data_IF_352332729309
#
_entry.id   IF_352332729309
#
_cell.length_a   1.000
_cell.length_b   1.000
_cell.length_c   1.000
_cell.angle_alpha   90.00
_cell.angle_beta   90.00
_cell.angle_gamma   90.00
#
_symmetry.space_group_name_H-M   'P 1'
#
loop_
_entity.id
_entity.type
_entity.pdbx_description
1 polymer ?
#
# COMPACT_ATOMS: atom_id res chain seq x y z
N UNK A 1 -4.65 -40.96 -14.81
CA UNK A 1 -5.22 -40.06 -13.57
C UNK A 1 -3.82 -38.98 -12.98
N UNK A 2 -2.56 -39.27 -13.05
CA UNK A 2 -1.16 -38.32 -12.13
C UNK A 2 -1.15 -37.43 -12.81
N UNK A 3 -1.25 -37.33 -14.15
CA UNK A 3 -1.06 -35.82 -15.13
C UNK A 3 -1.79 -34.21 -14.53
N UNK A 4 -2.99 -34.66 -14.22
CA UNK A 4 -3.64 -33.86 -14.35
C UNK A 4 -3.81 -33.24 -12.70
N UNK A 5 -3.25 -33.74 -11.59
CA UNK A 5 -3.00 -33.29 -10.23
C UNK A 5 -1.48 -32.99 -10.23
N UNK A 6 -0.72 -33.25 -11.25
CA UNK A 6 0.66 -32.37 -11.32
C UNK A 6 0.30 -30.54 -11.95
N UNK A 7 -0.50 -30.99 -13.07
CA UNK A 7 -0.55 -29.66 -13.55
C UNK A 7 -1.49 -28.69 -12.73
N UNK A 8 -2.56 -28.86 -11.68
CA UNK A 8 -3.14 -28.03 -10.99
C UNK A 8 -2.16 -27.96 -10.05
N UNK A 9 -0.94 -28.94 -9.35
CA UNK A 9 -0.39 -28.11 -7.89
C UNK A 9 0.53 -27.06 -8.78
N UNK A 10 1.46 -27.46 -9.71
CA UNK A 10 1.90 -26.46 -10.63
C UNK A 10 1.24 -24.77 -10.47
N UNK A 11 -0.28 -24.97 -11.00
CA UNK A 11 -0.95 -23.60 -11.40
C UNK A 11 -1.43 -22.73 -10.17
N UNK A 12 -1.58 -23.73 -8.89
CA UNK A 12 -1.66 -23.54 -7.53
C UNK A 12 -0.36 -22.29 -6.84
N UNK A 13 0.59 -23.52 -7.32
CA UNK A 13 2.30 -22.71 -7.23
C UNK A 13 2.35 -21.54 -7.65
N UNK A 14 2.69 -21.58 -8.65
CA UNK A 14 2.59 -20.12 -9.86
C UNK A 14 1.59 -18.82 -9.74
N UNK A 15 0.48 -19.21 -8.93
CA UNK A 15 -0.94 -18.70 -8.40
C UNK A 15 -0.69 -17.93 -7.25
N UNK A 16 0.15 -18.57 -6.86
CA UNK A 16 0.49 -18.26 -4.83
C UNK A 16 1.84 -17.54 -5.04
N UNK A 17 2.86 -17.66 -6.07
CA UNK A 17 4.26 -16.83 -6.23
C UNK A 17 3.76 -15.46 -6.81
N UNK A 18 2.99 -15.36 -8.23
CA UNK A 18 2.91 -14.54 -8.51
C UNK A 18 2.13 -13.62 -7.21
N UNK A 19 1.31 -13.95 -6.68
CA UNK A 19 0.01 -12.90 -5.66
C UNK A 19 1.38 -12.44 -4.81
N UNK A 20 2.12 -13.71 -4.44
CA UNK A 20 2.89 -12.55 -3.28
C UNK A 20 4.14 -11.89 -4.03
N UNK A 21 4.64 -11.80 -4.96
CA UNK A 21 5.22 -10.69 -5.53
C UNK A 21 4.85 -9.81 -5.68
N UNK A 22 3.03 -9.62 -5.94
CA UNK A 22 2.73 -8.33 -6.21
C UNK A 22 2.23 -7.52 -5.05
N UNK A 23 1.81 -8.26 -4.06
CA UNK A 23 1.64 -8.17 -2.34
C UNK A 23 3.05 -7.49 -2.06
N UNK A 24 4.61 -7.56 -2.28
CA UNK A 24 5.54 -7.24 -1.91
C UNK A 24 5.70 -6.06 -2.82
N UNK A 25 5.29 -6.09 -3.90
CA UNK A 25 5.78 -4.78 -4.42
C UNK A 25 5.00 -3.72 -3.97
N UNK A 26 3.74 -3.21 -3.87
CA UNK A 26 2.52 -3.19 -2.83
C UNK A 26 3.35 -2.23 -2.11
N UNK A 27 3.83 -3.26 -1.03
CA UNK A 27 4.37 -3.13 0.26
C UNK A 27 6.12 -1.87 0.04
N UNK A 28 6.75 -2.60 -1.07
CA UNK A 28 7.77 -1.66 -1.79
C UNK A 28 7.46 -0.49 -1.52
N UNK A 29 6.38 0.34 -2.18
CA UNK A 29 5.64 1.49 -2.94
C UNK A 29 5.43 2.22 -1.60
N UNK A 30 4.91 1.53 -0.44
CA UNK A 30 4.37 1.87 0.92
C UNK A 30 5.38 2.16 2.22
N UNK A 31 6.66 1.65 1.57
CA UNK A 31 7.92 1.53 2.25
C UNK A 31 8.65 3.11 1.44
N UNK A 32 9.19 3.06 0.13
CA UNK A 32 9.38 4.27 -0.58
C UNK A 32 8.50 5.41 0.18
N UNK A 33 6.90 5.47 -0.21
CA UNK A 33 6.05 6.60 0.20
C UNK A 33 6.64 7.26 1.85
N UNK A 34 7.02 6.02 2.99
CA UNK A 34 7.33 6.28 4.22
C UNK A 34 8.61 7.36 3.99
N UNK A 35 9.44 6.96 3.73
CA UNK A 35 11.05 7.35 2.92
C UNK A 35 10.79 8.79 2.73
N UNK A 36 9.82 9.29 1.41
CA UNK A 36 9.68 10.57 1.30
C UNK A 36 8.80 11.43 2.43
N UNK A 37 8.01 10.83 2.70
CA UNK A 37 7.26 11.05 4.14
C UNK A 37 8.35 11.84 5.10
N UNK A 38 9.19 11.00 5.48
CA UNK A 38 10.50 11.37 6.63
C UNK A 38 11.19 12.44 6.38
N UNK A 39 11.23 12.06 4.57
CA UNK A 39 12.37 13.43 4.38
C UNK A 39 11.43 14.75 4.28
N UNK A 40 10.09 14.50 4.05
CA UNK A 40 9.27 16.04 4.34
C UNK A 40 9.12 16.63 5.36
N UNK A 41 9.06 15.02 6.78
CA UNK A 41 8.95 15.62 7.85
C UNK A 41 9.86 16.39 8.84
N UNK A 42 10.98 15.80 8.47
CA UNK A 42 12.11 16.85 8.84
C UNK A 42 12.51 18.14 8.33
N UNK A 43 11.98 18.79 6.99
CA UNK A 43 11.98 20.17 6.78
C UNK A 43 10.68 20.87 7.46
N UNK A 44 9.52 20.65 7.88
CA UNK A 44 8.34 21.60 8.46
C UNK A 44 8.09 21.04 9.85
N UNK A 45 8.62 19.69 10.43
CA UNK A 45 8.13 19.34 11.56
C UNK A 45 6.54 18.92 12.18
N UNK A 46 5.55 18.90 10.75
CA UNK A 46 4.33 18.52 10.51
C UNK A 46 3.93 17.62 11.30
N UNK A 47 3.00 17.57 12.47
CA UNK A 47 2.44 16.65 13.34
C UNK A 47 1.61 15.49 12.06
N UNK A 48 1.10 16.30 11.17
CA UNK A 48 0.02 15.73 10.31
C UNK A 48 1.36 14.77 9.57
N UNK A 49 1.87 15.01 8.91
CA UNK A 49 3.33 13.99 8.32
C UNK A 49 3.68 13.17 9.42
N UNK A 50 3.61 13.11 10.77
CA UNK A 50 3.78 11.87 11.44
C UNK A 50 2.96 10.73 11.80
N UNK A 51 1.42 11.67 11.62
CA UNK A 51 0.30 11.09 11.96
C UNK A 51 0.19 10.16 10.28
N UNK A 52 0.40 10.69 9.26
CA UNK A 52 0.54 9.83 8.11
C UNK A 52 1.12 8.82 7.92
N UNK A 53 2.28 8.46 8.23
CA UNK A 53 3.29 7.74 8.29
C UNK A 53 2.59 6.82 9.58
N UNK A 54 1.97 6.28 10.62
CA UNK A 54 1.64 5.44 11.28
C UNK A 54 0.73 5.14 11.05
N UNK A 55 -0.29 5.52 10.34
CA UNK A 55 -1.15 5.10 9.20
C UNK A 55 -0.32 4.11 8.47
N UNK A 56 0.26 5.03 7.68
CA UNK A 56 1.07 3.69 6.64
C UNK A 56 2.14 2.50 6.94
N UNK A 57 2.07 2.87 8.19
CA UNK A 57 3.46 1.72 9.41
C UNK A 57 2.23 0.82 9.67
N UNK A 58 1.13 0.99 9.97
CA UNK A 58 0.09 0.40 10.41
C UNK A 58 -0.47 -0.53 8.83
N UNK A 59 -1.01 0.27 8.21
CA UNK A 59 -0.81 -0.85 6.79
C UNK A 59 -0.23 -1.82 6.12
N UNK A 60 1.14 -1.57 6.49
CA UNK A 60 2.10 -2.20 6.19
C UNK A 60 1.94 -3.84 7.03
N UNK A 61 1.99 -3.76 8.47
CA UNK A 61 1.47 -4.38 9.26
C UNK A 61 0.27 -5.43 8.71
N UNK A 62 -0.83 -4.76 8.52
CA UNK A 62 -1.83 -5.27 8.33
C UNK A 62 -2.01 -6.20 6.92
N UNK A 63 -0.89 -5.56 6.11
CA UNK A 63 -0.76 -6.27 4.75
C UNK A 63 -0.10 -7.56 4.95
N UNK A 64 0.82 -7.34 5.86
CA UNK A 64 1.71 -8.61 6.51
C UNK A 64 1.21 -9.53 7.09
N UNK A 65 -0.37 -9.27 7.89
CA UNK A 65 -0.93 -9.86 8.50
C UNK A 65 -1.87 -10.42 7.33
N UNK A 66 -2.26 -10.09 6.32
CA UNK A 66 -3.20 -10.59 5.34
C UNK A 66 -4.51 -9.77 5.45
N UNK A 67 -4.54 -8.67 6.17
CA UNK A 67 -5.83 -8.03 6.52
C UNK A 67 -5.86 -6.74 5.13
N UNK A 68 -5.79 -6.69 4.41
CA UNK A 68 -6.08 -6.27 3.17
C UNK A 68 -7.04 -4.81 3.28
N UNK A 69 -8.36 -4.96 3.35
CA UNK A 69 -9.11 -4.16 3.53
C UNK A 69 -8.97 -3.22 4.28
N UNK A 70 -8.51 -3.82 5.86
CA UNK A 70 -8.13 -2.67 7.09
C UNK A 70 -6.86 -2.03 6.20
N UNK A 71 -5.82 -2.57 5.64
CA UNK A 71 -4.58 -2.00 5.45
C UNK A 71 -4.99 -1.09 4.07
N UNK A 72 -5.81 -1.15 3.59
CA UNK A 72 -7.03 -0.14 2.63
C UNK A 72 -6.98 1.15 3.63
N UNK A 73 -8.38 1.01 4.05
CA UNK A 73 -8.51 1.47 4.92
C UNK A 73 -7.51 2.60 6.05
N UNK A 74 -6.24 2.12 6.06
CA UNK A 74 -5.24 3.05 6.80
C UNK A 74 -4.59 3.46 5.74
N UNK A 75 -4.52 3.03 4.62
CA UNK A 75 -3.76 3.90 3.55
C UNK A 75 -4.91 5.01 3.29
N UNK A 76 -5.80 4.91 3.12
CA UNK A 76 -6.92 6.45 2.73
C UNK A 76 -6.43 7.21 4.32
N UNK A 77 -6.62 6.46 5.72
CA UNK A 77 -6.55 7.88 6.05
C UNK A 77 -5.04 8.47 6.21
N UNK A 78 -4.64 7.99 6.37
CA UNK A 78 -2.42 8.29 5.96
C UNK A 78 -2.81 9.39 4.62
N UNK A 79 -3.52 9.08 3.40
CA UNK A 79 -3.82 10.22 2.68
C UNK A 79 -4.93 11.15 2.79
N UNK A 80 -5.45 11.05 3.98
CA UNK A 80 -6.18 12.32 4.43
C UNK A 80 -5.19 13.32 4.72
N UNK A 81 -4.26 12.53 5.94
CA UNK A 81 -3.72 13.54 6.50
C UNK A 81 -2.62 14.23 5.70
N UNK A 82 -2.11 13.67 4.86
CA UNK A 82 -1.19 13.83 4.01
C UNK A 82 -1.63 15.28 3.15
N UNK A 83 -2.83 15.17 3.16
CA UNK A 83 -3.82 15.99 2.06
C UNK A 83 -3.86 17.37 3.01
N UNK A 84 -4.43 17.17 4.60
CA UNK A 84 -4.33 18.27 5.43
C UNK A 84 -2.95 18.65 5.82
N UNK A 85 -2.05 18.19 5.51
CA UNK A 85 -0.57 18.56 5.96
C UNK A 85 -0.06 19.41 4.56
N UNK A 86 -0.70 19.31 3.61
CA UNK A 86 -0.02 19.60 2.56
C UNK A 86 -0.62 21.07 2.37
N UNK A 87 -2.32 21.49 3.21
CA UNK A 87 -2.71 22.59 2.99
C UNK A 87 -2.25 23.26 4.14
N UNK A 88 -1.60 23.24 4.89
CA UNK A 88 -1.15 23.63 6.14
C UNK A 88 0.21 24.30 5.74
N UNK A 89 0.73 23.68 4.66
CA UNK A 89 2.29 24.16 4.41
C UNK A 89 2.38 24.14 3.09
N UNK A 90 2.18 25.31 2.51
CA UNK A 90 2.72 25.79 0.61
C UNK A 90 3.68 25.31 0.43
N UNK A 91 5.23 25.47 0.88
CA UNK A 91 6.25 25.01 0.53
C UNK A 91 6.54 23.67 0.56
N UNK A 92 5.35 22.86 1.37
CA UNK A 92 5.38 21.63 0.69
C UNK A 92 4.73 20.82 0.27
N UNK A 93 3.39 22.05 -0.49
CA UNK A 93 2.28 21.27 -0.90
C UNK A 93 2.61 20.64 -2.53
N UNK A 94 3.70 20.52 -2.87
CA UNK A 94 3.86 20.11 -4.40
C UNK A 94 4.70 18.61 -3.94
N UNK A 95 5.30 18.56 -2.89
CA UNK A 95 5.71 17.67 -2.06
C UNK A 95 5.13 16.39 -1.86
N UNK A 96 4.41 16.78 -0.89
CA UNK A 96 3.10 15.82 -0.22
C UNK A 96 2.60 15.81 -1.45
N UNK A 97 1.67 16.35 -2.92
CA UNK A 97 1.16 16.04 -3.81
C UNK A 97 1.53 14.52 -4.42
N UNK A 98 2.71 14.73 -4.61
CA UNK A 98 3.68 13.42 -5.26
C UNK A 98 3.14 12.30 -4.54
N UNK A 99 3.18 12.69 -3.08
CA UNK A 99 3.25 11.34 -2.01
C UNK A 99 1.97 10.93 -2.06
N UNK A 100 1.15 11.73 -2.32
CA UNK A 100 -0.49 11.26 -2.25
C UNK A 100 -0.47 10.65 -3.64
N UNK A 101 -0.23 11.04 -4.62
CA UNK A 101 -0.01 10.53 -5.85
C UNK A 101 0.32 9.04 -6.15
N UNK A 102 1.09 8.87 -5.13
CA UNK A 102 2.16 7.67 -4.75
C UNK A 102 1.39 6.60 -4.30
N UNK A 103 0.46 7.53 -3.29
CA UNK A 103 -0.40 6.74 -2.14
C UNK A 103 -1.57 5.86 -3.08
N UNK A 104 -2.11 6.51 -3.60
CA UNK A 104 -3.45 6.59 -4.24
C UNK A 104 -2.64 4.85 -5.13
N UNK A 105 -1.99 5.64 -6.25
CA UNK A 105 -1.24 4.66 -7.27
C UNK A 105 -1.22 2.87 -6.16
N UNK A 106 -0.88 2.82 -5.00
CA UNK A 106 -0.34 1.73 -4.28
C UNK A 106 -1.67 1.31 -4.20
N UNK A 107 -2.75 2.38 -3.15
CA UNK A 107 -3.99 1.95 -3.25
C UNK A 107 -4.80 1.12 -4.09
N UNK A 108 -4.75 1.82 -5.60
CA UNK A 108 -5.39 1.21 -6.50
C UNK A 108 -4.62 -0.15 -6.79
N UNK A 109 -3.30 -0.42 -6.55
CA UNK A 109 -3.01 -2.07 -7.26
C UNK A 109 -3.53 -2.47 -5.87
N UNK A 110 -3.31 -2.00 -4.64
CA UNK A 110 -3.76 -3.13 -3.31
C UNK A 110 -5.65 -3.54 -3.67
N UNK A 111 -5.79 -2.93 -3.94
CA UNK A 111 -7.87 -2.95 -4.50
C UNK A 111 -7.53 -4.20 -5.41
N UNK A 112 -6.76 -3.77 -6.80
CA UNK A 112 -6.92 -5.04 -8.08
C UNK A 112 -6.52 -6.10 -7.41
N UNK A 113 -5.26 -5.90 -6.86
CA UNK A 113 -5.14 -7.53 -5.94
C UNK A 113 -6.40 -8.33 -5.27
N UNK A 114 -6.80 -7.63 -4.55
CA UNK A 114 -7.94 -7.93 -3.87
C UNK A 114 -9.25 -8.56 -4.67
N UNK A 115 -9.59 -7.63 -5.85
CA UNK A 115 -10.06 -7.76 -6.59
C UNK A 115 -10.16 -9.05 -7.02
N UNK A 116 -8.58 -9.12 -7.47
CA UNK A 116 -8.23 -10.76 -8.46
C UNK A 116 -8.54 -12.19 -7.96
N UNK A 117 -8.47 -11.65 -6.35
CA UNK A 117 -8.46 -12.93 -5.27
C UNK A 117 -10.02 -13.17 -5.38
N UNK A 118 -11.05 -12.19 -5.18
CA UNK A 118 -12.41 -12.71 -4.78
C UNK A 118 -13.21 -13.51 -6.62
N UNK A 119 -13.04 -13.10 -7.24
CA UNK A 119 -13.07 -13.83 -8.79
C UNK A 119 -12.20 -15.16 -9.04
N UNK A 120 -11.67 -15.85 -7.79
CA UNK A 120 -11.26 -16.93 -7.85
C UNK A 120 -11.61 -17.83 -6.79
N UNK A 121 -12.23 -17.28 -6.42
CA UNK A 121 -12.87 -18.36 -5.11
C UNK A 121 -14.38 -18.57 -4.93
N UNK A 122 -14.64 -20.18 -6.00
CA UNK A 122 -15.51 -20.65 -5.87
C UNK A 122 -16.76 -20.76 -4.96
#
# INVERSE_FOLDING_TARGET
MRFVTFLLAVAACAGVVYNHLQLNDIRQQVEQIQVKLASQQNRTGSAGIAEAKRHLQRALQLMSSGKLDEAKKEMELGSKTIAEAAHQNDDTQHALQQVQQMLDSARKELARFWSGKQEKTP
#
